data_IF_968383997245
#
_entry.id   IF_968383997245
#
_cell.length_a   1.000
_cell.length_b   1.000
_cell.length_c   1.000
_cell.angle_alpha   90.00
_cell.angle_beta   90.00
_cell.angle_gamma   90.00
#
_symmetry.space_group_name_H-M   'P 1'
#
loop_
_entity.id
_entity.type
_entity.pdbx_description
1 polymer ?
#
# COMPACT_ATOMS: atom_id res chain seq x y z
N UNK A 1 -1.51 -7.95 28.08
CA UNK A 1 -2.28 -7.96 27.84
C UNK A 1 -2.18 -6.10 27.23
N UNK A 2 -2.15 -5.54 26.33
CA UNK A 2 -2.19 -4.01 25.99
C UNK A 2 -3.40 -3.56 26.50
N UNK A 3 -3.19 -2.80 27.38
CA UNK A 3 -4.25 -1.42 27.89
C UNK A 3 -3.86 -0.10 26.65
N UNK A 4 -5.23 0.15 26.20
CA UNK A 4 -4.96 1.99 25.41
C UNK A 4 -5.88 2.83 26.10
N UNK A 5 -5.63 3.51 26.16
CA UNK A 5 -6.10 4.80 26.46
C UNK A 5 -6.56 5.74 25.51
N UNK A 6 -7.20 6.03 24.37
CA UNK A 6 -7.18 6.56 23.39
C UNK A 6 -7.84 7.83 23.31
N UNK A 7 -8.89 8.26 24.42
CA UNK A 7 -9.28 9.54 24.48
C UNK A 7 -8.27 10.23 25.05
N UNK A 8 -7.81 9.86 25.95
CA UNK A 8 -6.46 10.59 26.15
C UNK A 8 -5.14 10.79 25.87
N UNK A 9 -5.00 9.58 24.60
CA UNK A 9 -4.28 10.12 23.45
C UNK A 9 -4.62 10.75 22.34
N UNK A 10 -5.83 10.89 22.50
CA UNK A 10 -6.35 12.10 21.32
C UNK A 10 -6.14 13.31 21.84
N UNK A 11 -6.96 13.44 23.05
CA UNK A 11 -6.70 15.21 23.79
C UNK A 11 -5.18 15.49 23.99
N UNK A 12 -4.05 14.67 24.22
CA UNK A 12 -2.82 15.09 23.90
C UNK A 12 -2.19 15.44 23.24
N UNK A 13 -2.90 14.55 21.50
CA UNK A 13 -2.01 14.85 20.49
C UNK A 13 -2.69 15.64 19.69
N UNK A 14 -4.15 16.33 20.04
CA UNK A 14 -4.61 17.25 19.21
C UNK A 14 -4.09 18.20 18.37
N UNK A 15 -2.54 18.85 18.98
CA UNK A 15 -1.99 19.40 17.77
C UNK A 15 -0.90 18.88 17.51
N UNK A 16 -0.47 17.34 18.10
CA UNK A 16 0.67 17.09 17.07
C UNK A 16 0.54 16.75 15.86
N UNK A 17 1.46 16.86 15.45
CA UNK A 17 2.10 16.73 13.72
C UNK A 17 2.12 14.93 13.52
N UNK A 18 2.56 14.41 14.36
CA UNK A 18 2.90 12.87 14.52
C UNK A 18 1.48 12.41 13.98
N UNK A 19 0.23 12.70 14.58
CA UNK A 19 -1.13 12.12 14.95
C UNK A 19 -1.86 12.36 14.12
N UNK A 20 -2.48 11.99 13.11
CA UNK A 20 -3.57 12.52 12.14
C UNK A 20 -5.67 11.58 12.58
N UNK A 21 -6.03 12.05 12.74
CA UNK A 21 -7.21 11.88 12.97
C UNK A 21 -8.00 11.61 11.30
N UNK A 22 -8.83 10.79 11.14
CA UNK A 22 -9.37 10.38 9.88
C UNK A 22 -10.83 10.45 10.43
N UNK A 23 -11.70 12.07 10.53
CA UNK A 23 -13.24 11.82 11.16
C UNK A 23 -14.05 11.70 10.08
N UNK A 24 -15.10 10.96 9.96
CA UNK A 24 -16.06 10.72 9.09
C UNK A 24 -16.97 11.51 9.44
N UNK A 25 -17.57 12.26 9.04
CA UNK A 25 -19.24 13.44 9.79
C UNK A 25 -20.17 13.29 8.92
N UNK A 26 -21.55 13.02 9.79
CA UNK A 26 -22.82 13.30 9.11
C UNK A 26 -23.22 14.10 7.90
N UNK A 27 -23.62 13.42 7.13
CA UNK A 27 -23.79 14.58 5.96
C UNK A 27 -24.91 15.38 6.49
N UNK A 28 -25.60 15.05 7.77
CA UNK A 28 -26.87 16.32 7.73
C UNK A 28 -26.49 17.20 9.17
N UNK A 29 -25.30 17.34 9.86
CA UNK A 29 -25.23 17.62 11.27
C UNK A 29 -23.81 18.07 11.20
N UNK A 30 -22.82 17.75 10.55
CA UNK A 30 -21.05 17.95 11.03
C UNK A 30 -21.12 17.32 12.49
N UNK A 31 -21.80 15.79 12.61
CA UNK A 31 -21.62 15.28 13.96
C UNK A 31 -20.73 14.03 13.87
N UNK A 32 -19.15 14.14 14.22
CA UNK A 32 -18.17 12.92 13.64
C UNK A 32 -18.82 11.85 14.26
N UNK A 33 -19.67 10.88 12.90
CA UNK A 33 -19.88 9.38 13.11
C UNK A 33 -18.58 8.32 13.44
N UNK A 34 -17.28 8.81 13.31
CA UNK A 34 -15.97 7.79 13.58
C UNK A 34 -14.57 8.80 13.32
N UNK A 35 -13.74 8.64 14.33
CA UNK A 35 -13.08 8.83 14.37
C UNK A 35 -11.64 7.55 14.25
N UNK A 36 -10.85 7.72 13.22
CA UNK A 36 -9.65 6.95 13.15
C UNK A 36 -8.41 7.66 13.45
N UNK A 37 -7.94 6.93 14.13
CA UNK A 37 -6.54 7.77 14.79
C UNK A 37 -5.15 6.76 14.16
N UNK A 38 -4.41 7.56 13.87
CA UNK A 38 -2.84 6.73 13.23
C UNK A 38 -1.84 7.82 13.27
N UNK A 39 -1.09 7.91 13.81
CA UNK A 39 0.94 8.01 13.60
C UNK A 39 1.66 8.07 12.17
N UNK A 40 1.63 9.50 11.83
CA UNK A 40 2.53 9.20 10.65
C UNK A 40 4.16 9.05 10.65
N UNK A 41 4.20 7.72 9.98
CA UNK A 41 5.78 6.87 9.92
C UNK A 41 7.02 8.43 9.84
N UNK A 42 6.70 9.15 8.77
CA UNK A 42 7.95 9.95 8.57
C UNK A 42 8.01 10.91 9.53
N UNK A 43 7.01 11.53 10.08
CA UNK A 43 7.57 12.49 11.14
C UNK A 43 7.62 11.82 12.57
N UNK A 44 7.32 10.61 12.91
CA UNK A 44 7.79 9.79 14.04
C UNK A 44 8.92 9.60 13.57
N UNK A 45 9.62 9.06 12.61
CA UNK A 45 10.68 8.97 12.41
C UNK A 45 11.77 9.66 12.00
N UNK A 46 11.31 11.27 12.25
CA UNK A 46 11.88 12.70 12.45
C UNK A 46 12.00 13.14 13.75
N UNK A 47 11.48 12.11 14.86
CA UNK A 47 11.67 12.53 16.38
C UNK A 47 12.61 11.56 17.13
N UNK A 48 13.73 12.43 17.65
CA UNK A 48 14.86 11.83 18.58
C UNK A 48 13.89 11.89 20.11
N UNK A 49 13.73 11.03 20.42
CA UNK A 49 13.54 10.59 22.07
C UNK A 49 11.94 10.22 22.03
N UNK A 50 10.90 10.25 20.69
CA UNK A 50 9.93 9.68 21.54
C UNK A 50 10.09 8.36 21.37
N UNK A 51 9.06 7.61 22.32
CA UNK A 51 8.04 6.47 22.62
C UNK A 51 7.60 6.25 21.69
N UNK A 52 8.39 5.43 21.10
CA UNK A 52 8.18 4.20 20.15
C UNK A 52 7.00 3.27 20.06
N UNK A 53 6.90 3.03 21.37
CA UNK A 53 5.76 2.00 21.93
C UNK A 53 4.56 2.81 22.32
N UNK A 54 4.96 3.87 22.56
CA UNK A 54 3.12 4.97 22.91
C UNK A 54 2.74 5.08 21.41
N UNK A 55 3.41 5.36 20.69
CA UNK A 55 2.17 5.75 19.22
C UNK A 55 2.10 4.65 18.47
N UNK A 56 3.03 3.19 18.51
CA UNK A 56 3.06 2.27 17.84
C UNK A 56 1.62 1.59 18.00
N UNK A 57 1.14 1.65 19.26
CA UNK A 57 -0.11 0.87 19.25
C UNK A 57 -1.35 1.76 18.96
N UNK A 58 -1.46 3.23 18.30
CA UNK A 58 -2.25 3.96 17.56
C UNK A 58 -1.81 3.91 15.95
N UNK A 59 -1.66 2.61 15.23
CA UNK A 59 -1.23 2.85 13.97
C UNK A 59 -2.72 3.27 13.49
N UNK A 60 -3.68 2.50 13.38
CA UNK A 60 -4.94 3.02 12.95
C UNK A 60 -5.69 1.97 14.32
N UNK A 61 -6.49 3.05 15.01
CA UNK A 61 -7.37 2.15 15.95
C UNK A 61 -8.58 3.15 15.54
N UNK A 62 -10.28 2.64 15.57
CA UNK A 62 -11.52 3.16 14.99
C UNK A 62 -12.09 3.27 16.10
N UNK A 63 -13.11 4.68 16.33
CA UNK A 63 -13.72 4.92 17.83
C UNK A 63 -15.06 5.29 16.83
N UNK A 64 -16.31 5.23 17.38
CA UNK A 64 -17.50 5.08 17.28
C UNK A 64 -18.16 6.32 17.74
N UNK A 65 -19.15 7.27 17.31
CA UNK A 65 -19.62 8.48 18.12
C UNK A 65 -19.78 8.31 19.68
N UNK A 66 -19.61 7.20 20.31
CA UNK A 66 -20.08 7.16 21.83
C UNK A 66 -18.50 6.64 22.51
N UNK A 67 -17.30 6.94 21.69
CA UNK A 67 -16.51 6.67 21.79
C UNK A 67 -15.28 5.39 22.62
N UNK A 68 -16.41 4.42 21.92
CA UNK A 68 -15.73 3.02 21.80
C UNK A 68 -14.86 2.51 20.78
N UNK A 69 -13.89 1.69 21.14
CA UNK A 69 -13.22 1.49 20.32
C UNK A 69 -13.75 0.11 19.44
N UNK A 70 -13.88 0.12 18.17
CA UNK A 70 -14.75 -1.38 17.37
C UNK A 70 -13.60 -1.61 16.24
N UNK A 71 -12.43 -0.77 16.00
CA UNK A 71 -11.72 -1.35 15.27
C UNK A 71 -10.34 -1.11 15.93
N UNK A 72 -9.17 -2.40 15.89
CA UNK A 72 -7.73 -2.21 16.54
C UNK A 72 -6.96 -2.96 15.25
N UNK A 73 -5.94 -2.16 14.62
CA UNK A 73 -5.21 -2.61 13.78
C UNK A 73 -4.10 -3.23 14.03
N UNK A 74 -3.08 -3.89 13.46
CA UNK A 74 -1.97 -4.52 13.75
C UNK A 74 -0.93 -3.26 14.09
N UNK A 75 -0.47 -3.55 15.62
CA UNK A 75 0.51 -2.31 15.77
C UNK A 75 1.79 -2.02 15.03
N UNK A 76 2.87 -0.79 15.77
CA UNK A 76 4.01 -1.13 14.93
C UNK A 76 4.90 -2.49 15.84
N UNK A 77 5.60 -2.87 14.31
CA UNK A 77 6.57 -3.90 14.97
C UNK A 77 7.73 -3.40 15.93
N UNK A 78 7.99 -3.85 16.99
CA UNK A 78 9.40 -3.63 17.56
C UNK A 78 10.30 -3.86 16.25
N UNK A 79 11.59 -3.10 17.19
CA UNK A 79 12.95 -3.53 16.67
C UNK A 79 13.37 -4.90 17.24
N UNK A 80 14.00 -5.67 16.28
CA UNK A 80 14.89 -6.65 16.68
C UNK A 80 15.49 -6.76 18.37
N UNK A 81 15.77 -5.56 18.43
CA UNK A 81 16.74 -5.81 20.18
C UNK A 81 15.55 -5.12 21.41
N UNK A 82 14.97 -4.46 20.61
CA UNK A 82 13.66 -3.86 21.62
C UNK A 82 12.22 -5.58 22.11
N UNK A 83 12.44 -6.20 20.64
CA UNK A 83 11.51 -7.51 21.06
C UNK A 83 12.63 -8.80 21.90
N UNK A 84 13.73 -8.90 21.86
CA UNK A 84 14.72 -9.56 22.02
C UNK A 84 14.93 -9.50 23.91
N UNK A 85 14.50 -8.02 24.35
CA UNK A 85 14.98 -7.62 25.27
C UNK A 85 13.57 -7.91 26.44
N UNK A 86 12.18 -7.94 25.67
CA UNK A 86 11.06 -8.19 25.98
C UNK A 86 10.84 -9.91 25.93
N UNK A 87 10.85 -10.56 25.45
CA UNK A 87 10.84 -11.69 24.61
C UNK A 87 11.40 -12.76 24.65
N UNK A 88 12.37 -14.12 24.95
CA UNK A 88 12.86 -14.92 24.39
C UNK A 88 12.06 -16.04 23.47
N UNK A 89 13.16 -15.78 22.50
CA UNK A 89 12.64 -16.52 21.09
C UNK A 89 12.53 -18.17 21.28
N UNK A 90 12.62 -18.50 22.33
CA UNK A 90 12.88 -20.02 23.29
C UNK A 90 10.93 -20.44 23.41
N UNK A 91 10.59 -19.42 24.38
CA UNK A 91 9.50 -19.42 24.38
C UNK A 91 8.18 -20.27 23.84
N UNK A 92 7.27 -20.63 24.47
CA UNK A 92 5.98 -21.71 23.68
C UNK A 92 4.93 -20.61 22.98
N UNK A 93 5.03 -19.34 23.90
CA UNK A 93 4.67 -18.46 23.39
C UNK A 93 4.91 -17.65 22.09
N UNK A 94 6.06 -18.04 21.43
CA UNK A 94 6.67 -17.15 20.31
C UNK A 94 6.32 -18.20 19.40
N UNK A 95 5.61 -17.79 18.21
CA UNK A 95 5.72 -18.06 16.89
C UNK A 95 6.25 -17.78 16.04
N UNK A 96 6.77 -18.09 14.94
CA UNK A 96 7.67 -18.06 13.57
C UNK A 96 6.42 -18.04 12.58
N UNK A 97 6.40 -16.84 11.83
CA UNK A 97 5.38 -17.00 10.50
C UNK A 97 5.58 -16.08 9.08
N UNK A 98 5.32 -16.29 8.33
CA UNK A 98 5.31 -15.49 6.70
C UNK A 98 4.63 -14.19 7.03
N UNK A 99 6.04 -12.96 6.69
CA UNK A 99 5.13 -12.20 6.90
C UNK A 99 4.39 -11.96 5.07
N UNK A 100 3.19 -11.93 5.23
CA UNK A 100 1.97 -11.66 4.33
C UNK A 100 2.24 -10.58 3.58
N UNK A 101 2.88 -10.43 2.09
CA UNK A 101 2.82 -9.57 1.38
C UNK A 101 1.23 -9.03 0.90
N UNK A 102 0.76 -7.61 0.79
CA UNK A 102 -0.66 -6.96 0.31
C UNK A 102 -0.86 -5.85 1.10
N UNK A 103 -2.32 -5.44 1.02
CA UNK A 103 -2.65 -4.61 2.05
C UNK A 103 -3.81 -5.11 2.81
N UNK A 104 -3.56 -4.40 4.19
CA UNK A 104 -4.32 -4.94 5.24
C UNK A 104 -5.99 -3.99 5.11
N UNK A 105 -6.74 -4.90 5.82
CA UNK A 105 -8.12 -4.43 5.68
C UNK A 105 -8.63 -4.73 7.06
N UNK A 106 -9.13 -3.33 7.91
CA UNK A 106 -9.81 -3.82 9.26
C UNK A 106 -11.43 -4.11 8.93
N UNK A 107 -12.11 -5.31 9.35
CA UNK A 107 -13.35 -5.66 9.62
C UNK A 107 -13.46 -5.43 10.94
N UNK A 108 -14.58 -4.76 11.16
CA UNK A 108 -15.22 -4.63 12.42
C UNK A 108 -16.86 -4.67 12.68
N UNK A 109 -17.58 -4.84 13.28
CA UNK A 109 -18.74 -4.67 13.44
C UNK A 109 -19.14 -3.44 14.91
N UNK A 110 -20.46 -2.21 14.37
CA UNK A 110 -20.69 -1.58 14.63
C UNK A 110 -22.13 -1.51 15.41
N UNK A 111 -22.53 -1.83 16.62
CA UNK A 111 -23.58 -2.22 17.28
C UNK A 111 -24.49 -1.19 17.29
N UNK A 112 -24.19 -0.03 16.90
CA UNK A 112 -24.92 1.72 17.06
C UNK A 112 -25.75 1.42 15.55
N UNK A 113 -24.81 0.80 14.55
CA UNK A 113 -25.67 1.24 13.32
C UNK A 113 -26.90 0.97 13.42
N UNK A 114 -28.12 1.61 12.21
CA UNK A 114 -29.33 1.23 11.98
C UNK A 114 -29.13 1.21 10.14
N UNK A 115 -27.93 1.20 9.39
CA UNK A 115 -28.14 0.92 8.17
C UNK A 115 -26.08 0.45 8.12
N UNK A 116 -26.59 -0.08 6.73
CA UNK A 116 -24.63 -0.57 6.27
C UNK A 116 -24.09 1.04 6.03
N UNK A 117 -22.76 0.94 5.65
CA UNK A 117 -21.98 1.98 5.39
C UNK A 117 -22.02 2.10 4.13
N UNK A 118 -21.10 0.98 3.55
CA UNK A 118 -21.77 1.12 2.27
C UNK A 118 -22.53 -0.09 1.99
N UNK A 119 -23.48 0.49 0.37
CA UNK A 119 -24.24 -1.18 0.31
C UNK A 119 -23.44 -1.80 -0.49
N UNK A 120 -22.70 -1.42 -1.56
CA UNK A 120 -21.33 -2.72 -1.81
C UNK A 120 -20.86 -3.77 -0.85
N UNK A 121 -20.98 -3.57 0.68
CA UNK A 121 -21.29 -4.83 1.05
C UNK A 121 -22.42 -5.67 1.61
N UNK A 122 -23.16 -5.63 0.74
CA UNK A 122 -24.85 -6.52 0.99
C UNK A 122 -24.18 -7.58 -0.42
N UNK A 123 -22.96 -7.49 -0.93
CA UNK A 123 -22.63 -8.82 -1.58
C UNK A 123 -21.96 -9.72 -1.47
N UNK A 124 -21.61 -9.95 -0.20
CA UNK A 124 -20.99 -10.26 0.68
C UNK A 124 -21.28 -10.70 2.37
N UNK A 125 -22.63 -10.20 2.37
CA UNK A 125 -23.85 -10.81 3.46
C UNK A 125 -24.74 -11.64 2.98
N UNK A 126 -24.82 -12.81 3.47
CA UNK A 126 -25.96 -13.17 2.64
C UNK A 126 -27.48 -12.26 3.17
N UNK A 127 -28.31 -12.68 1.93
CA UNK A 127 -29.76 -11.47 1.68
C UNK A 127 -30.48 -11.82 3.00
N UNK A 128 -31.10 -13.21 3.68
CA UNK A 128 -31.35 -13.37 4.59
C UNK A 128 -31.08 -12.39 5.98
N UNK A 129 -29.89 -12.16 5.75
CA UNK A 129 -28.98 -11.69 7.17
C UNK A 129 -28.70 -10.56 7.22
N UNK A 130 -28.96 -9.73 6.22
CA UNK A 130 -28.81 -8.15 5.66
C UNK A 130 -29.02 -7.46 7.47
N UNK A 131 -30.57 -7.15 7.44
CA UNK A 131 -30.86 -6.51 8.66
C UNK A 131 -30.03 -6.54 9.63
N UNK A 132 -29.55 -8.01 10.25
CA UNK A 132 -29.17 -7.93 11.21
C UNK A 132 -27.45 -7.45 11.23
N UNK A 133 -27.23 -7.24 9.89
CA UNK A 133 -25.42 -7.43 9.83
C UNK A 133 -25.47 -5.67 9.44
N UNK A 134 -26.21 -4.62 9.57
CA UNK A 134 -25.71 -3.23 9.02
C UNK A 134 -24.95 -2.69 9.69
N UNK A 135 -24.13 -3.31 10.62
CA UNK A 135 -23.09 -3.07 11.38
C UNK A 135 -22.07 -2.93 10.91
N UNK A 136 -21.60 -4.17 9.76
CA UNK A 136 -20.32 -4.58 9.85
C UNK A 136 -19.90 -3.21 8.68
N UNK A 137 -18.23 -3.02 8.86
CA UNK A 137 -17.71 -1.78 8.28
C UNK A 137 -15.85 -2.56 8.52
N UNK A 138 -15.29 -1.80 7.28
CA UNK A 138 -13.86 -2.39 7.10
C UNK A 138 -13.31 -0.35 6.74
N UNK A 139 -11.68 -0.48 6.76
CA UNK A 139 -10.69 0.08 7.05
C UNK A 139 -9.71 -0.10 6.60
N UNK A 140 -9.15 0.61 5.68
CA UNK A 140 -7.63 0.81 5.84
C UNK A 140 -6.89 1.20 6.82
N UNK A 141 -5.32 1.17 7.08
CA UNK A 141 -4.54 1.89 7.87
C UNK A 141 -4.80 3.45 8.58
N UNK A 142 -5.52 4.33 7.11
CA UNK A 142 -5.69 5.47 7.04
C UNK A 142 -7.06 6.14 6.56
N UNK A 143 -8.03 5.02 5.85
CA UNK A 143 -9.18 5.59 5.63
C UNK A 143 -10.44 4.30 5.78
N UNK A 144 -11.52 4.89 6.91
CA UNK A 144 -12.96 4.50 7.18
C UNK A 144 -13.39 3.81 5.88
N UNK A 145 -14.06 2.87 5.54
CA UNK A 145 -14.51 2.45 4.66
C UNK A 145 -13.68 2.26 3.39
N UNK A 146 -12.41 2.35 3.23
CA UNK A 146 -11.27 1.81 2.25
C UNK A 146 -11.81 2.62 0.92
N UNK A 147 -12.33 3.63 1.24
CA UNK A 147 -12.33 4.17 -0.03
C UNK A 147 -11.34 4.73 -1.14
N UNK A 148 -10.30 4.46 -0.33
CA UNK A 148 -8.67 4.90 -0.93
C UNK A 148 -8.44 3.64 -1.84
N UNK A 149 -7.38 4.46 -2.87
CA UNK A 149 -7.15 3.50 -3.86
C UNK A 149 -5.46 3.69 -4.05
N UNK A 150 -5.03 3.17 -4.73
CA UNK A 150 -3.40 3.00 -5.30
C UNK A 150 -3.40 3.02 -6.48
N UNK A 151 -2.80 1.61 -6.90
CA UNK A 151 -2.87 1.62 -8.27
C UNK A 151 -3.96 1.79 -8.88
N UNK A 152 -3.43 2.32 -10.57
CA UNK A 152 -4.78 2.64 -11.61
C UNK A 152 -4.13 1.44 -12.89
N UNK A 153 -5.53 0.55 -13.03
CA UNK A 153 -5.81 -0.38 -13.87
C UNK A 153 -6.05 0.29 -15.05
N UNK A 154 -5.66 -0.56 -16.09
CA UNK A 154 -6.52 -0.12 -17.64
C UNK A 154 -7.85 -1.30 -18.13
N UNK A 155 -8.55 -0.24 -18.21
CA UNK A 155 -10.23 -1.53 -18.74
C UNK A 155 -10.29 -0.88 -20.04
N UNK A 156 -9.50 -1.59 -21.01
CA UNK A 156 -9.82 -0.81 -22.67
C UNK A 156 -9.29 0.50 -22.96
N UNK A 157 -9.91 1.54 -23.41
CA UNK A 157 -9.33 2.42 -23.42
C UNK A 157 -9.28 3.24 -21.99
N UNK A 158 -10.01 3.26 -20.71
CA UNK A 158 -10.25 3.81 -19.69
C UNK A 158 -9.92 3.42 -18.52
N UNK A 159 -8.74 4.43 -17.84
CA UNK A 159 -7.97 4.41 -17.08
C UNK A 159 -9.17 4.11 -15.64
N UNK A 160 -9.38 2.62 -14.88
CA UNK A 160 -10.05 2.76 -14.00
C UNK A 160 -9.11 2.98 -12.60
N UNK A 161 -9.46 3.16 -10.85
CA UNK A 161 -9.06 3.05 -9.78
C UNK A 161 -9.82 2.24 -9.12
N UNK A 162 -9.71 1.01 -8.92
CA UNK A 162 -10.21 0.27 -7.58
C UNK A 162 -9.91 0.93 -6.12
N UNK A 163 -11.13 1.57 -5.61
CA UNK A 163 -10.93 1.35 -4.24
C UNK A 163 -10.38 0.10 -3.42
N UNK A 164 -9.72 -0.15 -2.48
CA UNK A 164 -9.54 -1.52 -1.27
C UNK A 164 -10.94 -1.79 -0.97
N UNK A 165 -12.35 -0.82 -0.76
CA UNK A 165 -13.29 -1.93 -0.73
C UNK A 165 -13.34 -2.83 -2.13
N UNK A 166 -13.57 -2.46 -2.70
CA UNK A 166 -13.64 -3.08 -3.99
C UNK A 166 -13.07 -4.27 -4.02
N UNK A 167 -11.92 -3.87 -4.09
CA UNK A 167 -10.68 -4.99 -3.80
C UNK A 167 -10.90 -5.97 -2.88
N UNK A 168 -11.56 -5.73 -1.40
CA UNK A 168 -12.00 -6.57 -0.37
C UNK A 168 -13.07 -7.63 -0.82
N UNK A 169 -14.11 -7.07 -1.53
CA UNK A 169 -15.13 -7.87 -1.53
C UNK A 169 -14.75 -8.17 -2.83
N UNK A 170 -13.97 -8.52 -3.47
CA UNK A 170 -13.77 -9.34 -4.80
C UNK A 170 -12.95 -9.99 -4.23
N UNK A 171 -12.33 -10.43 -3.50
CA UNK A 171 -11.60 -10.95 -2.74
C UNK A 171 -12.80 -12.12 -1.92
N UNK A 172 -13.42 -11.56 -1.45
CA UNK A 172 -13.95 -12.14 0.03
C UNK A 172 -15.41 -13.15 -1.23
N UNK A 173 -15.27 -12.54 -2.28
CA UNK A 173 -16.62 -13.38 -3.43
C UNK A 173 -15.49 -14.45 -3.95
N UNK A 174 -14.44 -14.46 -4.44
CA UNK A 174 -13.47 -15.41 -4.79
C UNK A 174 -12.99 -16.45 -3.49
N UNK A 175 -13.31 -16.18 -2.52
CA UNK A 175 -13.10 -16.55 -1.38
C UNK A 175 -14.19 -17.56 -0.84
N UNK A 176 -15.17 -17.34 -1.74
CA UNK A 176 -16.62 -17.32 -0.74
C UNK A 176 -16.77 -17.32 0.69
N UNK A 177 -16.54 -15.98 0.86
CA UNK A 177 -16.53 -14.99 2.44
C UNK A 177 -17.99 -15.00 2.50
N UNK A 178 -18.37 -15.44 3.21
CA UNK A 178 -19.88 -14.19 3.97
C UNK A 178 -19.75 -13.89 5.36
N UNK A 179 -19.54 -12.25 5.43
CA UNK A 179 -19.19 -11.64 6.69
C UNK A 179 -20.46 -12.01 7.46
N UNK A 180 -21.59 -12.35 7.03
CA UNK A 180 -22.95 -12.48 8.22
C UNK A 180 -22.81 -13.25 8.97
N UNK A 181 -21.58 -14.25 8.64
CA UNK A 181 -21.48 -15.67 10.18
C UNK A 181 -20.36 -15.56 10.53
N UNK A 182 -19.44 -14.26 10.53
CA UNK A 182 -18.48 -13.69 11.22
C UNK A 182 -19.13 -13.15 13.01
N UNK A 183 -18.33 -13.80 14.07
CA UNK A 183 -18.75 -13.51 15.21
C UNK A 183 -18.38 -11.70 15.32
N UNK A 184 -19.54 -11.08 15.82
CA UNK A 184 -19.08 -9.81 15.59
C UNK A 184 -18.66 -9.21 17.10
N UNK A 185 -18.04 -9.82 17.87
CA UNK A 185 -17.64 -9.52 19.21
C UNK A 185 -16.50 -9.27 18.86
N UNK A 186 -15.52 -9.31 17.59
CA UNK A 186 -14.39 -9.63 16.99
C UNK A 186 -13.91 -8.64 16.17
N UNK A 187 -12.63 -7.78 16.00
CA UNK A 187 -12.26 -7.22 14.57
C UNK A 187 -11.27 -7.98 14.48
N UNK A 188 -11.69 -7.88 12.39
CA UNK A 188 -10.69 -8.92 12.25
C UNK A 188 -9.99 -8.38 11.56
N UNK A 189 -8.38 -8.54 11.47
CA UNK A 189 -7.66 -8.07 10.18
C UNK A 189 -7.07 -9.26 9.50
N UNK A 190 -7.73 -8.71 7.88
CA UNK A 190 -6.74 -9.19 6.94
C UNK A 190 -5.66 -8.69 6.00
N UNK A 191 -5.22 -9.55 5.71
CA UNK A 191 -4.25 -8.58 4.07
C UNK A 191 -4.60 -9.39 2.59
N UNK A 192 -5.13 -8.79 2.10
CA UNK A 192 -5.67 -9.06 0.69
C UNK A 192 -4.43 -9.15 -0.25
N UNK A 193 -4.25 -9.88 -0.96
CA UNK A 193 -3.47 -9.82 -3.03
C UNK A 193 -4.34 -10.18 -3.76
N UNK A 194 -4.30 -9.08 -4.19
CA UNK A 194 -5.33 -8.63 -5.59
C UNK A 194 -4.48 -8.51 -7.05
N UNK A 195 -5.15 -9.11 -7.99
CA UNK A 195 -3.98 -8.97 -9.22
C UNK A 195 -3.87 -7.51 -10.01
N UNK A 196 -4.88 -6.82 -9.30
CA UNK A 196 -4.71 -5.36 -9.66
C UNK A 196 -3.54 -4.49 -8.61
N UNK A 197 -3.17 -5.21 -7.42
CA UNK A 197 -2.54 -4.59 -6.39
C UNK A 197 -1.44 -4.96 -6.29
N UNK A 198 -0.21 -5.11 -7.31
CA UNK A 198 0.85 -6.26 -7.05
C UNK A 198 1.97 -5.21 -6.27
N UNK A 199 2.51 -5.62 -5.39
CA UNK A 199 3.93 -4.92 -5.08
C UNK A 199 4.97 -5.41 -5.21
N UNK A 200 5.46 -6.75 -5.17
CA UNK A 200 6.44 -7.25 -5.93
C UNK A 200 5.95 -8.92 -6.55
N UNK A 201 5.32 -9.64 -5.33
CA UNK A 201 4.93 -11.04 -6.18
C UNK A 201 3.67 -10.39 -7.38
N UNK A 202 3.79 -11.12 -8.43
CA UNK A 202 2.64 -11.16 -9.55
C UNK A 202 1.56 -12.57 -8.84
N UNK A 203 0.08 -11.72 -9.24
CA UNK A 203 -0.45 -12.69 -8.70
C UNK A 203 -1.75 -12.66 -9.87
N UNK A 204 -1.87 -14.35 -10.31
CA UNK A 204 -3.51 -14.19 -11.01
C UNK A 204 -4.90 -14.73 -10.29
N UNK A 205 -4.83 -14.76 -8.91
CA UNK A 205 -6.15 -14.94 -8.45
C UNK A 205 -5.55 -14.05 -7.14
N UNK A 206 -7.15 -13.76 -6.55
CA UNK A 206 -7.25 -13.00 -5.33
C UNK A 206 -6.97 -13.87 -4.27
N UNK A 207 -6.45 -13.44 -3.00
CA UNK A 207 -6.83 -14.12 -2.10
C UNK A 207 -6.95 -13.34 -0.62
N UNK A 208 -7.16 -14.06 0.30
CA UNK A 208 -7.82 -12.96 1.58
C UNK A 208 -6.87 -14.13 2.90
N UNK A 209 -5.95 -13.46 3.36
CA UNK A 209 -5.13 -13.78 4.80
C UNK A 209 -5.92 -13.14 5.92
N UNK A 210 -6.05 -13.70 7.08
CA UNK A 210 -6.65 -13.78 8.18
C UNK A 210 -5.11 -13.68 9.23
N UNK A 211 -5.08 -12.43 9.54
CA UNK A 211 -3.43 -12.17 9.81
C UNK A 211 -3.99 -12.17 11.68
N UNK A 212 -4.84 -11.70 12.21
CA UNK A 212 -4.89 -11.13 13.89
C UNK A 212 -6.30 -10.80 13.83
N UNK A 213 -7.16 -11.65 14.69
CA UNK A 213 -8.06 -11.27 15.44
C UNK A 213 -8.04 -10.64 16.70
N UNK A 214 -8.77 -9.12 16.89
CA UNK A 214 -9.17 -9.22 18.40
C UNK A 214 -10.51 -8.92 18.89
N UNK A 215 -10.26 -9.43 20.42
CA UNK A 215 -11.16 -9.36 20.92
C UNK A 215 -11.14 -7.72 21.87
N UNK A 216 -12.50 -6.36 21.69
CA UNK A 216 -12.10 -5.51 22.13
C UNK A 216 -12.81 -5.29 23.18
N UNK A 217 -12.56 -4.92 24.38
CA UNK A 217 -12.91 -4.84 25.40
C UNK A 217 -13.42 -3.02 25.93
N UNK A 218 -14.08 -2.80 25.95
CA UNK A 218 -14.29 -1.12 26.08
C UNK A 218 -14.77 -0.86 27.88
N UNK A 219 -13.80 -1.03 28.96
CA UNK A 219 -14.00 -0.65 30.12
C UNK A 219 -14.33 0.71 30.59
N UNK A 220 -15.35 1.40 30.35
CA UNK A 220 -15.63 2.86 30.25
C UNK A 220 -14.94 3.74 29.47
N UNK A 221 -14.63 4.85 29.57
CA UNK A 221 -14.49 6.16 29.06
C UNK A 221 -13.06 6.10 28.50
N UNK A 222 -11.93 5.68 29.54
CA UNK A 222 -10.34 5.81 28.53
C UNK A 222 -9.94 4.60 28.87
N UNK A 223 -10.61 3.52 28.88
CA UNK A 223 -9.83 1.95 29.60
C UNK A 223 -10.09 0.87 28.02
N UNK A 224 -9.36 0.80 27.41
CA UNK A 224 -9.76 -0.19 26.15
C UNK A 224 -8.73 -1.59 26.52
N UNK A 225 -9.05 -2.39 26.93
CA UNK A 225 -8.25 -3.53 26.81
C UNK A 225 -8.58 -4.66 25.17
N UNK A 226 -7.43 -4.19 24.85
CA UNK A 226 -6.95 -5.40 23.46
C UNK A 226 -6.59 -6.74 23.27
N UNK A 227 -7.51 -7.78 23.31
CA UNK A 227 -7.75 -9.36 23.20
C UNK A 227 -6.83 -9.66 21.89
N UNK A 228 -5.75 -9.96 22.20
CA UNK A 228 -5.08 -11.04 20.66
C UNK A 228 -5.95 -11.71 20.77
N UNK A 229 -6.89 -12.83 20.06
CA UNK A 229 -6.86 -13.83 19.37
C UNK A 229 -6.12 -14.59 19.26
N UNK A 230 -6.01 -16.37 19.62
CA UNK A 230 -5.15 -17.33 19.28
C UNK A 230 -5.35 -18.01 18.56
N UNK A 231 -4.15 -18.55 17.84
CA UNK A 231 -4.60 -19.94 16.66
C UNK A 231 -4.88 -21.10 17.23
N UNK A 232 -4.81 -21.29 18.19
CA UNK A 232 -5.12 -22.63 18.91
C UNK A 232 -6.72 -22.92 18.94
N UNK A 233 -7.41 -21.98 19.11
CA UNK A 233 -8.79 -21.97 18.76
C UNK A 233 -8.94 -22.16 17.29
N UNK A 234 -10.11 -23.36 16.90
CA UNK A 234 -10.41 -23.54 15.88
C UNK A 234 -11.16 -22.56 14.92
N UNK A 235 -11.50 -22.14 13.84
CA UNK A 235 -11.72 -20.71 12.67
C UNK A 235 -12.86 -20.91 12.86
N UNK A 236 -13.58 -22.09 13.35
CA UNK A 236 -15.03 -22.17 14.00
C UNK A 236 -15.76 -21.25 15.02
N UNK A 237 -15.03 -21.30 15.69
CA UNK A 237 -15.42 -19.91 17.38
C UNK A 237 -15.46 -18.77 16.41
N UNK A 238 -14.56 -18.10 15.59
CA UNK A 238 -14.98 -17.18 15.18
C UNK A 238 -15.87 -16.78 14.34
N UNK A 239 -16.63 -18.18 13.59
CA UNK A 239 -18.09 -18.22 12.60
C UNK A 239 -17.15 -17.86 11.63
N UNK A 240 -16.01 -18.56 11.03
CA UNK A 240 -15.28 -18.75 9.97
C UNK A 240 -15.79 -20.46 9.75
N UNK A 241 -16.39 -20.68 8.55
CA UNK A 241 -16.84 -22.00 7.91
C UNK A 241 -15.70 -22.40 7.19
N UNK A 242 -15.30 -23.89 7.14
CA UNK A 242 -14.54 -24.17 6.52
C UNK A 242 -15.00 -24.44 4.99
N UNK A 243 -16.03 -23.49 4.14
CA UNK A 243 -15.64 -23.78 2.86
C UNK A 243 -15.39 -22.28 2.74
N UNK A 244 -15.24 -21.46 3.30
CA UNK A 244 -14.61 -19.90 2.81
C UNK A 244 -13.13 -20.31 3.27
N UNK A 245 -12.73 -19.97 1.30
CA UNK A 245 -10.89 -19.59 1.74
C UNK A 245 -10.15 -18.95 2.02
N UNK A 246 -10.55 -19.08 3.39
CA UNK A 246 -9.22 -18.12 3.81
C UNK A 246 -8.07 -18.74 4.22
N UNK A 247 -6.91 -17.75 3.91
CA UNK A 247 -5.47 -18.70 4.20
C UNK A 247 -4.94 -17.96 5.66
N UNK A 248 -4.21 -18.54 6.35
CA UNK A 248 -3.62 -18.45 7.62
C UNK A 248 -1.73 -17.78 7.14
N UNK A 249 -1.58 -17.30 7.33
CA UNK A 249 0.18 -17.23 7.35
C UNK A 249 1.18 -18.64 7.83
N UNK A 250 2.07 -19.20 7.23
CA UNK A 250 2.40 -20.22 6.81
C UNK A 250 3.19 -19.78 8.18
N UNK A 251 3.13 -21.12 9.49
CA UNK A 251 3.96 -21.02 10.35
C UNK A 251 5.34 -21.86 10.14
N UNK A 252 6.60 -21.15 10.66
CA UNK A 252 8.05 -21.50 10.62
C UNK A 252 8.47 -22.53 11.81
N UNK A 253 9.06 -24.01 12.20
CA UNK A 253 9.33 -24.55 13.15
C UNK A 253 10.28 -23.70 14.06
N UNK A 254 9.91 -23.42 15.31
CA UNK A 254 11.26 -22.56 16.13
C UNK A 254 12.31 -23.06 16.96
N UNK A 255 12.69 -24.61 16.79
CA UNK A 255 13.18 -25.39 16.83
C UNK A 255 14.43 -25.35 16.15
N UNK A 256 14.22 -24.82 14.82
CA UNK A 256 15.39 -24.23 14.07
C UNK A 256 16.35 -23.10 14.49
N UNK A 257 15.99 -22.20 15.54
CA UNK A 257 16.84 -20.90 15.60
C UNK A 257 17.11 -20.76 17.53
N UNK A 258 17.77 -20.62 17.27
CA UNK A 258 18.33 -19.70 19.06
C UNK A 258 18.76 -18.60 19.13
N UNK A 259 18.67 -17.93 17.88
CA UNK A 259 17.86 -15.99 17.94
C UNK A 259 17.52 -15.76 16.94
N UNK A 260 16.69 -14.47 17.31
CA UNK A 260 16.10 -13.47 16.32
C UNK A 260 16.70 -13.69 15.02
N UNK A 261 17.91 -13.39 15.14
CA UNK A 261 18.93 -13.13 14.07
C UNK A 261 18.82 -14.30 12.95
N UNK A 262 18.66 -15.46 13.71
CA UNK A 262 19.06 -17.05 13.10
C UNK A 262 17.86 -17.23 11.93
N UNK A 263 16.83 -16.74 11.84
CA UNK A 263 15.76 -16.46 11.05
C UNK A 263 15.90 -16.36 9.62
N UNK A 264 16.93 -15.33 9.69
CA UNK A 264 17.78 -14.73 8.47
C UNK A 264 18.39 -16.21 7.73
N UNK A 265 18.68 -17.30 7.97
CA UNK A 265 19.11 -18.64 7.50
C UNK A 265 17.97 -19.25 6.28
N UNK A 266 16.45 -18.40 6.55
CA UNK A 266 15.38 -18.67 5.97
C UNK A 266 15.92 -17.95 4.21
N UNK A 267 16.56 -16.96 4.59
CA UNK A 267 16.65 -16.39 3.24
C UNK A 267 18.33 -16.61 2.45
N UNK A 268 19.11 -17.55 3.42
CA UNK A 268 20.27 -18.19 2.46
C UNK A 268 20.32 -19.67 2.13
N UNK A 269 19.26 -20.27 2.31
CA UNK A 269 18.74 -21.19 1.25
C UNK A 269 18.20 -20.52 -0.06
N UNK A 270 18.87 -20.62 -1.19
CA UNK A 270 18.42 -20.78 -2.32
C UNK A 270 17.85 -22.05 -2.48
N UNK A 271 16.72 -22.41 -1.87
CA UNK A 271 15.37 -23.32 -2.30
C UNK A 271 14.56 -22.47 -3.39
N UNK A 272 15.05 -22.21 -4.51
CA UNK A 272 15.27 -23.60 -5.80
C UNK A 272 13.44 -24.19 -5.10
N UNK A 273 13.32 -23.92 -4.85
CA UNK A 273 11.69 -24.56 -4.97
C UNK A 273 10.75 -23.60 -6.10
N UNK A 274 10.54 -24.51 -7.12
CA UNK A 274 9.59 -23.98 -8.13
C UNK A 274 8.74 -23.19 -7.65
N UNK A 275 8.35 -22.69 -6.63
CA UNK A 275 7.67 -21.17 -6.31
C UNK A 275 7.74 -20.13 -6.43
N UNK A 276 7.10 -19.74 -7.86
CA UNK A 276 7.33 -18.49 -8.79
C UNK A 276 7.37 -17.18 -7.55
N UNK A 277 7.15 -17.55 -6.45
CA UNK A 277 6.97 -16.27 -5.29
C UNK A 277 8.31 -15.77 -4.38
N UNK A 278 8.32 -14.99 -3.99
CA UNK A 278 9.23 -14.13 -3.27
C UNK A 278 8.70 -14.12 -1.73
N UNK A 279 9.37 -14.62 -0.82
CA UNK A 279 9.13 -14.18 0.60
C UNK A 279 9.41 -13.17 1.33
N UNK A 280 8.57 -12.14 1.39
CA UNK A 280 8.68 -10.99 1.76
C UNK A 280 9.70 -10.54 2.74
N UNK A 281 9.14 -11.66 4.09
CA UNK A 281 10.11 -11.12 4.84
C UNK A 281 9.13 -12.42 6.08
N UNK A 282 9.56 -12.48 7.47
CA UNK A 282 9.69 -13.48 8.65
C UNK A 282 8.70 -12.48 9.74
N UNK A 283 7.89 -12.63 10.37
CA UNK A 283 7.12 -12.32 11.38
C UNK A 283 6.81 -13.05 12.93
N UNK A 284 8.07 -12.35 13.72
CA UNK A 284 8.35 -13.30 14.98
C UNK A 284 7.51 -12.75 16.17
N UNK A 285 6.66 -13.43 16.64
CA UNK A 285 5.62 -12.77 17.83
C UNK A 285 5.11 -13.65 19.14
N UNK A 286 4.90 -12.89 19.72
CA UNK A 286 4.64 -13.40 21.12
C UNK A 286 2.95 -13.37 21.25
N UNK A 287 3.03 -14.14 20.96
CA UNK A 287 1.00 -14.44 20.99
C UNK A 287 0.06 -14.39 22.40
N UNK A 288 0.59 -13.82 23.21
CA UNK A 288 0.24 -13.53 24.60
C UNK A 288 0.50 -12.18 24.71
N UNK A 289 1.46 -11.15 24.54
CA UNK A 289 1.63 -9.74 24.43
C UNK A 289 1.14 -9.10 23.62
N UNK A 290 1.44 -10.10 21.98
CA UNK A 290 0.99 -9.50 20.64
C UNK A 290 2.24 -8.50 20.46
N UNK A 291 3.53 -8.91 21.12
CA UNK A 291 4.40 -8.12 20.33
C UNK A 291 5.42 -8.93 19.69
N UNK A 292 5.70 -7.92 18.41
CA UNK A 292 6.11 -8.54 17.37
C UNK A 292 7.21 -7.78 16.41
N UNK A 293 8.33 -8.89 16.29
CA UNK A 293 8.91 -8.07 15.00
C UNK A 293 9.24 -8.53 13.74
N UNK A 294 9.58 -7.94 12.85
CA UNK A 294 9.89 -8.11 11.54
C UNK A 294 10.98 -8.16 11.03
N UNK A 295 11.45 -9.40 10.56
CA UNK A 295 13.00 -9.03 9.46
C UNK A 295 12.02 -9.37 7.89
N UNK A 296 12.78 -8.35 7.64
CA UNK A 296 12.39 -8.11 5.92
C UNK A 296 13.34 -8.82 4.72
N UNK A 297 13.23 -10.08 4.45
CA UNK A 297 14.27 -10.20 2.83
C UNK A 297 14.52 -9.32 2.68
N UNK A 298 16.22 -9.13 2.45
CA UNK A 298 16.84 -8.68 1.66
C UNK A 298 16.79 -8.20 -0.19
N UNK A 299 16.72 -9.26 -0.22
CA UNK A 299 16.49 -9.47 -1.68
C UNK A 299 14.91 -9.28 -2.26
N UNK A 300 13.77 -9.45 -0.91
CA UNK A 300 12.08 -8.67 -1.28
C UNK A 300 12.57 -7.71 -1.56
N UNK A 301 13.29 -6.54 -0.04
CA UNK A 301 13.42 -5.34 -0.19
C UNK A 301 13.90 -4.54 -1.51
N UNK A 302 14.79 -5.16 -1.86
CA UNK A 302 15.74 -4.44 -2.85
C UNK A 302 14.67 -4.67 -4.46
N UNK A 303 13.62 -5.84 -4.34
CA UNK A 303 13.09 -6.08 -5.73
C UNK A 303 11.74 -4.85 -5.93
N UNK A 304 11.49 -4.66 -4.33
CA UNK A 304 10.12 -3.73 -3.83
C UNK A 304 10.71 -2.06 -4.01
N UNK A 305 11.98 -2.17 -3.94
CA UNK A 305 13.01 -0.84 -4.36
C UNK A 305 12.56 -0.06 -5.60
N UNK A 306 13.17 -1.46 -6.22
CA UNK A 306 13.28 -1.51 -7.93
C UNK A 306 11.93 -1.30 -8.66
N UNK A 307 10.94 -1.95 -7.55
CA UNK A 307 9.67 -1.53 -8.23
C UNK A 307 9.68 -0.18 -7.93
N UNK A 308 9.42 0.48 -6.69
CA UNK A 308 9.00 1.67 -6.51
C UNK A 308 7.40 1.67 -6.03
N UNK A 309 7.17 3.11 -5.66
CA UNK A 309 5.87 3.14 -4.93
C UNK A 309 4.80 4.34 -6.08
N UNK A 310 5.48 4.05 -7.12
CA UNK A 310 4.38 4.87 -8.17
C UNK A 310 3.31 4.18 -8.60
N UNK A 311 1.95 4.83 -8.36
CA UNK A 311 0.72 4.24 -8.76
C UNK A 311 0.43 4.12 -10.40
N UNK A 312 1.28 5.33 -11.09
CA UNK A 312 1.31 4.89 -12.57
C UNK A 312 2.74 4.55 -13.36
N UNK A 313 2.85 3.35 -13.76
CA UNK A 313 3.69 2.77 -14.57
C UNK A 313 4.92 3.35 -15.61
N UNK A 314 3.52 4.42 -16.48
CA UNK A 314 4.60 4.99 -17.33
C UNK A 314 5.26 6.32 -16.08
N UNK A 315 5.13 6.82 -15.31
CA UNK A 315 6.18 7.46 -14.31
C UNK A 315 7.16 6.76 -13.54
N UNK A 316 6.74 5.65 -13.78
CA UNK A 316 8.11 4.46 -12.91
C UNK A 316 9.05 4.44 -14.15
N UNK A 317 8.78 3.95 -15.40
CA UNK A 317 9.08 4.28 -16.48
C UNK A 317 10.18 5.24 -16.66
N UNK A 318 9.91 6.35 -16.69
CA UNK A 318 10.71 7.60 -17.20
C UNK A 318 11.75 7.84 -15.88
N UNK A 319 11.29 7.25 -14.73
CA UNK A 319 12.15 6.87 -13.84
C UNK A 319 13.08 6.25 -14.07
N UNK A 320 12.73 5.19 -14.26
CA UNK A 320 14.07 3.68 -14.73
C UNK A 320 15.01 4.46 -15.90
N UNK A 321 14.08 4.96 -16.97
CA UNK A 321 14.50 5.61 -17.77
C UNK A 321 16.11 5.84 -17.55
N UNK A 322 16.03 7.23 -16.49
CA UNK A 322 16.59 8.17 -16.04
C UNK A 322 17.76 7.30 -15.73
N UNK A 323 17.46 6.66 -14.66
CA UNK A 323 18.39 5.85 -13.53
C UNK A 323 19.44 4.47 -14.60
N UNK A 324 18.74 4.93 -16.08
CA UNK A 324 19.23 3.36 -17.30
C UNK A 324 19.20 1.89 -16.25
N UNK A 325 17.78 2.26 -15.44
CA UNK A 325 17.50 0.51 -14.97
C UNK A 325 16.67 -0.35 -15.22
N UNK A 326 15.91 0.45 -16.68
CA UNK A 326 15.12 -0.98 -17.00
C UNK A 326 15.71 -1.87 -17.79
N UNK A 327 16.46 -2.08 -18.05
CA UNK A 327 17.06 -4.03 -18.10
C UNK A 327 16.84 -4.95 -16.97
N UNK A 328 17.72 -4.07 -15.94
CA UNK A 328 17.14 -4.93 -14.30
C UNK A 328 16.07 -5.12 -14.26
N UNK A 329 14.97 -3.92 -14.12
CA UNK A 329 13.62 -3.68 -13.96
C UNK A 329 13.11 -5.09 -14.70
N UNK A 330 13.12 -5.02 -16.01
CA UNK A 330 12.46 -6.06 -17.06
C UNK A 330 12.73 -7.63 -16.77
N UNK A 331 14.30 -7.98 -15.91
CA UNK A 331 14.66 -9.08 -15.63
C UNK A 331 13.76 -9.44 -14.49
N UNK A 332 13.24 -8.97 -13.79
CA UNK A 332 12.69 -9.40 -12.43
C UNK A 332 10.92 -8.75 -12.98
N UNK A 333 10.80 -7.92 -13.46
CA UNK A 333 8.97 -7.97 -13.73
C UNK A 333 8.59 -8.14 -14.89
N UNK A 334 8.86 -9.02 -15.88
CA UNK A 334 8.57 -9.45 -17.50
C UNK A 334 7.92 -9.04 -17.91
N UNK A 335 6.49 -8.98 -17.72
CA UNK A 335 5.11 -8.54 -17.71
C UNK A 335 5.01 -7.43 -17.80
N UNK A 336 5.76 -6.61 -17.03
CA UNK A 336 5.29 -5.42 -17.77
C UNK A 336 6.31 -4.85 -19.13
N UNK A 337 7.02 -5.61 -19.85
CA UNK A 337 7.53 -5.08 -20.95
C UNK A 337 6.96 -4.51 -22.26
N UNK A 338 5.44 -5.13 -22.43
CA UNK A 338 4.59 -4.80 -23.19
C UNK A 338 4.01 -3.12 -23.11
N UNK A 339 4.54 -2.68 -22.05
CA UNK A 339 3.43 -1.68 -21.35
C UNK A 339 5.04 -0.40 -21.71
N UNK A 340 6.31 -0.77 -21.50
CA UNK A 340 7.55 -0.18 -21.51
C UNK A 340 7.67 -0.06 -23.26
N UNK A 341 7.49 -0.89 -24.09
CA UNK A 341 8.23 -1.03 -25.60
C UNK A 341 6.94 -0.12 -25.70
N UNK A 342 5.67 -0.07 -25.67
CA UNK A 342 4.65 0.87 -25.93
C UNK A 342 4.71 2.80 -25.17
N UNK A 343 5.51 2.84 -24.09
CA UNK A 343 6.11 4.00 -23.49
C UNK A 343 7.51 4.29 -24.07
N UNK A 344 8.07 3.45 -24.54
CA UNK A 344 9.30 3.60 -25.65
C UNK A 344 8.90 4.66 -26.63
N UNK A 345 8.19 3.76 -27.42
CA UNK A 345 7.82 4.39 -28.70
C UNK A 345 7.01 5.93 -28.55
N UNK A 346 5.95 5.64 -27.53
CA UNK A 346 5.93 7.75 -27.17
C UNK A 346 6.65 8.52 -27.00
N UNK A 347 7.96 8.19 -25.96
CA UNK A 347 9.01 9.01 -25.86
C UNK A 347 9.61 9.57 -27.34
N UNK A 348 9.65 8.38 -27.97
CA UNK A 348 10.65 8.70 -29.28
C UNK A 348 9.59 9.20 -30.28
N UNK A 349 8.33 9.23 -30.54
CA UNK A 349 8.10 9.66 -31.23
C UNK A 349 7.65 11.34 -30.74
N UNK A 350 7.62 11.30 -29.41
CA UNK A 350 7.68 12.67 -29.00
C UNK A 350 9.10 13.55 -28.90
N UNK A 351 10.18 12.92 -28.95
CA UNK A 351 11.76 13.27 -29.30
C UNK A 351 11.86 13.78 -30.99
N UNK A 352 11.37 12.92 -31.81
CA UNK A 352 10.51 13.11 -33.08
C UNK A 352 10.26 14.33 -33.49
N UNK A 353 9.21 14.57 -32.79
CA UNK A 353 8.10 15.64 -32.85
C UNK A 353 9.08 16.61 -32.83
N UNK A 354 9.62 17.16 -31.31
CA UNK A 354 10.36 18.19 -31.07
C UNK A 354 11.61 18.47 -32.00
N UNK A 355 12.32 17.36 -32.51
CA UNK A 355 13.34 17.38 -33.43
C UNK A 355 12.73 18.42 -34.65
N UNK A 356 11.57 17.25 -35.28
CA UNK A 356 11.44 18.09 -36.46
C UNK A 356 10.56 19.46 -36.18
N UNK A 357 10.11 19.98 -35.27
CA UNK A 357 9.36 21.19 -35.25
C UNK A 357 10.90 22.30 -35.01
N UNK A 358 11.53 22.22 -34.37
CA UNK A 358 13.26 23.16 -33.72
C UNK A 358 13.90 22.87 -35.27
N UNK A 359 13.84 22.13 -36.06
CA UNK A 359 14.19 22.27 -37.42
C UNK A 359 13.15 23.26 -38.56
N UNK A 360 12.15 22.63 -38.53
CA UNK A 360 11.16 23.71 -39.19
C UNK A 360 11.12 24.80 -38.35
N UNK A 361 11.29 25.55 -37.15
CA UNK A 361 10.88 27.01 -36.48
C UNK A 361 12.89 27.35 -36.88
N UNK A 362 13.46 26.73 -36.22
CA UNK A 362 14.78 27.44 -36.25
C UNK A 362 15.93 27.44 -37.28
N UNK A 363 15.48 26.23 -38.15
CA UNK A 363 16.71 26.26 -39.25
C UNK A 363 16.22 26.39 -40.36
N UNK A 364 15.03 25.65 -40.99
CA UNK A 364 14.31 25.88 -42.07
C UNK A 364 13.40 26.84 -42.30
N UNK A 365 12.98 27.39 -41.22
CA UNK A 365 12.30 28.76 -40.66
C UNK A 365 11.28 29.17 -41.88
N UNK A 366 10.04 27.53 -41.54
CA UNK A 366 8.97 27.52 -42.96
C UNK A 366 7.98 27.84 -41.76
N UNK A 367 7.87 28.04 -40.22
CA UNK A 367 6.97 27.98 -39.19
C UNK A 367 7.20 29.07 -38.24
N UNK A 368 6.21 29.93 -37.79
CA UNK A 368 6.57 31.28 -36.87
C UNK A 368 6.44 30.46 -35.45
N UNK A 369 7.19 31.02 -34.16
CA UNK A 369 6.57 30.98 -33.10
C UNK A 369 5.38 30.30 -32.51
N UNK A 370 4.28 31.32 -32.84
CA UNK A 370 3.25 30.99 -32.53
C UNK A 370 2.34 29.61 -33.17
N UNK A 371 3.16 29.34 -34.40
CA UNK A 371 2.65 28.03 -35.06
C UNK A 371 2.32 26.69 -33.52
N UNK A 372 3.98 26.71 -32.86
CA UNK A 372 4.79 26.11 -32.09
C UNK A 372 3.31 25.42 -31.33
N UNK A 373 3.22 23.92 -30.69
CA UNK A 373 2.27 23.44 -29.45
C UNK A 373 2.26 24.12 -28.67
N UNK A 374 1.98 24.39 -27.92
CA UNK A 374 2.44 25.00 -26.42
C UNK A 374 2.99 24.29 -25.52
N UNK A 375 2.59 22.84 -25.38
CA UNK A 375 2.88 21.76 -24.91
C UNK A 375 4.94 21.83 -25.39
N UNK A 376 5.55 22.23 -26.12
CA UNK A 376 6.71 21.95 -26.96
C UNK A 376 7.26 23.23 -26.85
N UNK A 377 6.70 24.43 -27.14
CA UNK A 377 7.22 25.66 -26.86
C UNK A 377 8.17 25.62 -25.78
N UNK A 378 8.12 25.31 -24.43
CA UNK A 378 8.89 25.76 -23.89
C UNK A 378 10.66 24.72 -24.04
N UNK A 379 10.09 23.46 -24.36
CA UNK A 379 11.02 22.80 -24.66
C UNK A 379 12.00 23.26 -26.26
N UNK A 380 11.46 23.77 -27.05
CA UNK A 380 11.98 23.93 -27.88
C UNK A 380 13.08 25.55 -28.16
N UNK A 381 12.59 26.25 -27.21
CA UNK A 381 13.48 27.30 -26.53
C UNK A 381 14.54 26.77 -25.62
N UNK A 382 14.66 26.09 -24.69
CA UNK A 382 15.52 25.06 -24.13
C UNK A 382 16.63 24.26 -24.92
N UNK A 383 16.07 23.79 -26.18
CA UNK A 383 16.90 22.94 -26.96
C UNK A 383 17.88 24.17 -28.22
N UNK A 384 16.87 25.18 -28.43
CA UNK A 384 17.61 26.26 -28.41
C UNK A 384 18.62 27.09 -27.74
N UNK A 385 18.37 27.20 -26.57
CA UNK A 385 19.53 27.80 -25.68
C UNK A 385 20.93 26.29 -25.72
N UNK A 386 19.97 25.51 -25.31
CA UNK A 386 21.70 24.80 -25.54
C UNK A 386 22.57 24.43 -26.67
N UNK A 387 21.74 24.88 -28.23
CA UNK A 387 22.31 25.31 -29.36
C UNK A 387 23.03 26.42 -29.34
N UNK A 388 22.63 27.70 -28.30
CA UNK A 388 23.30 28.86 -28.90
C UNK A 388 24.84 28.62 -27.78
N UNK A 389 24.41 27.98 -26.54
CA UNK A 389 25.27 28.06 -25.43
C UNK A 389 26.56 27.06 -25.79
N UNK A 390 26.16 25.86 -26.59
CA UNK A 390 26.75 24.59 -26.43
C UNK A 390 27.50 24.58 -28.06
N UNK A 391 26.65 24.37 -28.92
CA UNK A 391 27.00 23.65 -30.21
C UNK A 391 27.24 24.57 -31.39
N UNK A 392 27.22 26.29 -31.22
CA UNK A 392 27.00 27.53 -31.95
C UNK A 392 28.71 27.47 -31.79
N UNK A 393 29.30 27.91 -30.22
CA UNK A 393 30.64 28.23 -30.18
C UNK A 393 31.33 27.28 -31.07
N UNK A 394 31.04 25.20 -31.02
CA UNK A 394 31.79 24.45 -30.96
C UNK A 394 31.37 24.13 -32.60
N UNK A 395 30.84 25.68 -33.32
CA UNK A 395 30.10 24.99 -35.31
C UNK A 395 29.84 23.98 -35.15
N UNK A 396 28.88 23.08 -34.43
CA UNK A 396 28.34 22.42 -34.28
C UNK A 396 26.60 22.49 -34.71
N UNK A 397 26.32 21.53 -36.00
CA UNK A 397 24.62 21.63 -36.23
C UNK A 397 23.69 20.76 -34.58
N UNK A 398 23.00 21.36 -34.56
CA UNK A 398 21.60 20.77 -33.63
C UNK A 398 21.31 19.07 -34.63
N UNK A 399 21.18 18.43 -33.79
CA UNK A 399 20.81 16.70 -34.48
C UNK A 399 19.97 16.14 -33.01
N UNK A 400 19.39 15.21 -33.72
CA UNK A 400 18.40 14.21 -32.79
C UNK A 400 19.22 13.58 -31.94
N UNK A 401 19.97 13.52 -31.61
CA UNK A 401 20.84 13.05 -30.66
C UNK A 401 21.36 14.16 -29.56
N UNK A 402 21.26 15.33 -29.85
CA UNK A 402 20.93 16.11 -28.50
C UNK A 402 19.67 16.23 -28.00
N UNK A 403 18.67 16.35 -28.90
CA UNK A 403 17.49 16.09 -28.34
C UNK A 403 16.86 15.25 -27.82
N UNK A 404 17.49 13.85 -28.34
CA UNK A 404 17.52 12.57 -27.16
C UNK A 404 17.89 12.56 -26.09
N UNK A 405 19.08 13.51 -25.93
CA UNK A 405 19.76 13.97 -24.67
C UNK A 405 18.84 14.79 -23.64
N UNK A 406 18.23 15.80 -24.28
CA UNK A 406 17.83 16.72 -23.79
C UNK A 406 16.36 16.24 -22.74
N UNK A 407 15.84 15.36 -24.06
CA UNK A 407 14.81 14.46 -23.13
C UNK A 407 15.13 13.43 -22.37
N UNK A 408 16.24 12.43 -22.51
CA UNK A 408 16.41 11.98 -21.49
C UNK A 408 16.90 12.40 -20.10
N UNK A 409 17.31 13.93 -20.08
CA UNK A 409 17.64 14.69 -18.80
C UNK A 409 16.30 15.18 -18.13
N UNK A 410 15.01 14.98 -19.19
CA UNK A 410 14.50 16.08 -18.34
C UNK A 410 13.57 15.42 -16.83
N UNK A 411 13.23 15.93 -16.07
CA UNK A 411 12.59 15.44 -15.16
C UNK A 411 11.29 15.08 -15.19
N UNK A 412 10.84 13.57 -14.43
CA UNK A 412 10.13 12.91 -15.19
C UNK A 412 8.55 12.86 -15.38
N UNK A 413 8.23 14.28 -14.20
CA UNK A 413 7.29 15.11 -14.38
C UNK A 413 6.99 15.91 -15.21
N UNK A 414 8.12 16.31 -15.44
CA UNK A 414 7.68 17.99 -17.05
C UNK A 414 7.78 17.22 -17.96
N UNK A 415 8.34 15.55 -18.10
CA UNK A 415 7.91 14.60 -19.38
C UNK A 415 6.75 14.02 -19.43
N UNK A 416 6.62 13.32 -18.48
CA UNK A 416 4.94 12.93 -18.39
C UNK A 416 3.95 13.92 -18.60
N UNK A 417 4.23 15.37 -18.45
CA UNK A 417 3.34 16.45 -18.91
C UNK A 417 3.07 16.76 -20.04
N UNK A 418 4.29 16.82 -20.86
CA UNK A 418 4.39 16.97 -22.41
C UNK A 418 3.74 15.59 -22.86
N UNK A 419 4.22 15.09 -22.66
CA UNK A 419 3.69 13.31 -23.21
C UNK A 419 1.93 13.14 -23.29
N UNK A 420 1.25 13.91 -22.18
CA UNK A 420 0.09 13.29 -21.94
C UNK A 420 -0.77 14.75 -22.28
N UNK A 421 -0.31 15.98 -23.05
CA UNK A 421 -1.11 17.13 -22.76
C UNK A 421 -1.99 17.36 -24.14
N UNK A 422 -1.80 16.19 -24.76
CA UNK A 422 -3.22 15.78 -26.33
C UNK A 422 -4.11 15.50 -25.44
N UNK A 423 -4.00 14.46 -24.80
CA UNK A 423 -4.52 13.50 -23.72
C UNK A 423 -5.80 13.78 -22.73
N UNK A 424 -5.66 15.71 -22.10
CA UNK A 424 -6.16 16.39 -21.15
C UNK A 424 -7.38 17.01 -21.68
N UNK A 425 -7.80 16.89 -23.00
CA UNK A 425 -9.62 17.60 -23.64
C UNK A 425 -10.51 16.94 -23.45
#
# INVERSE_FOLDING_TARGET
MPNISVQSFTSTNSNNNVVKFHKVNNSNNDTCKYTQTRYLKQELDNIVDEDTAYYGRFRSVTQNTSGDVIGYGIPKSLSVSEFEEKNDINDTDIIIQECIEGTQIQLFYDNTRNCLFDDSMKRIIHENNQDSNVGWMISTRSCIGAKNSFFKSQEGDKTKTHSFAELFIDCCLAANIDISSLNKAYCYNFIIQHPEQQIVNVYSESRVYLVNIYNIHNNGYDDVVIDLMHYQKPLSEYGISADMKIYTPCLFETTMFNKVEDVKELYREGNNSTSKRELKGVVIKNVLSGDHTVIENPHYVYLRELRGNQPKLEYRYLQLRQENRIQEFLRHFPEHKASFDTFYSIVEEFSNELYNCYVSLNIEKCIQPDDVPFEMTFHINNIHRLYLKILRPLKKSMRMSHVCDYVNNMHPSKLMFALNYKHRK
#
